data_IF_614143923524
#
_entry.id   IF_614143923524
#
_cell.length_a   1.000
_cell.length_b   1.000
_cell.length_c   1.000
_cell.angle_alpha   90.00
_cell.angle_beta   90.00
_cell.angle_gamma   90.00
#
_symmetry.space_group_name_H-M   'P 1'
#
loop_
_entity.id
_entity.type
_entity.pdbx_description
1 polymer ?
#
# COMPACT_ATOMS: atom_id res chain seq x y z
N UNK A 1 -42.82 -21.64 20.64
CA UNK A 1 -41.35 -21.10 21.11
C UNK A 1 -40.20 -20.71 20.49
N UNK A 2 -40.09 -20.80 18.89
CA UNK A 2 -39.03 -20.40 18.11
C UNK A 2 -38.79 -19.07 17.78
N UNK A 3 -39.86 -18.31 17.54
CA UNK A 3 -40.02 -16.83 17.51
C UNK A 3 -39.39 -16.05 19.00
N UNK A 4 -39.71 -16.09 20.12
CA UNK A 4 -39.27 -15.76 21.28
C UNK A 4 -37.86 -15.72 21.24
N UNK A 5 -37.18 -17.17 20.85
CA UNK A 5 -35.62 -17.15 20.79
C UNK A 5 -35.26 -16.16 19.68
N UNK A 6 -35.59 -15.97 18.53
CA UNK A 6 -34.54 -15.18 17.72
C UNK A 6 -34.90 -13.96 17.82
N UNK A 7 -35.77 -12.89 18.54
CA UNK A 7 -35.65 -11.66 19.06
C UNK A 7 -34.83 -11.73 20.51
N UNK A 8 -34.56 -12.85 21.04
CA UNK A 8 -33.65 -12.44 22.54
C UNK A 8 -32.14 -12.71 21.45
N UNK A 9 -32.45 -13.35 20.67
CA UNK A 9 -30.93 -13.48 20.10
C UNK A 9 -30.76 -12.23 19.42
N UNK A 10 -31.01 -11.47 18.62
CA UNK A 10 -31.36 -10.33 17.52
C UNK A 10 -30.63 -9.22 18.61
N UNK A 11 -31.95 -9.21 19.84
CA UNK A 11 -31.26 -7.80 21.22
C UNK A 11 -29.67 -8.02 21.60
N UNK A 12 -29.32 -8.95 21.54
CA UNK A 12 -28.43 -9.59 22.31
C UNK A 12 -27.41 -8.98 20.88
N UNK A 13 -27.35 -9.34 19.96
CA UNK A 13 -26.33 -8.84 18.42
C UNK A 13 -26.03 -7.27 18.22
N UNK A 14 -27.44 -6.82 18.86
CA UNK A 14 -27.27 -5.89 18.35
C UNK A 14 -26.42 -5.03 19.18
N UNK A 15 -26.57 -5.22 21.32
CA UNK A 15 -26.07 -4.50 21.75
C UNK A 15 -24.72 -4.66 21.54
N UNK A 16 -24.17 -6.37 21.51
CA UNK A 16 -22.88 -6.84 20.82
C UNK A 16 -21.86 -5.86 19.98
N UNK A 17 -22.74 -5.82 18.62
CA UNK A 17 -22.28 -4.82 17.30
C UNK A 17 -22.61 -3.72 18.19
N UNK A 18 -23.35 -3.06 18.77
CA UNK A 18 -23.13 -1.36 19.02
C UNK A 18 -21.92 -1.28 19.88
N UNK A 19 -21.96 -2.15 21.14
CA UNK A 19 -20.21 -2.05 22.00
C UNK A 19 -18.79 -2.29 21.01
N UNK A 20 -18.69 -3.46 19.94
CA UNK A 20 -17.49 -3.14 19.53
C UNK A 20 -17.35 -1.97 18.27
N UNK A 21 -18.41 -1.57 17.38
CA UNK A 21 -18.58 -0.33 17.11
C UNK A 21 -17.75 1.01 18.03
N UNK A 22 -18.10 1.17 19.24
CA UNK A 22 -17.95 1.75 20.17
C UNK A 22 -16.72 1.71 20.11
N UNK A 23 -15.86 0.59 20.45
CA UNK A 23 -15.10 0.47 20.68
C UNK A 23 -13.72 0.81 20.15
N UNK A 24 -14.07 0.97 18.19
CA UNK A 24 -13.25 0.57 17.54
C UNK A 24 -13.21 2.03 16.56
N UNK A 25 -14.37 2.72 16.85
CA UNK A 25 -14.38 4.13 15.98
C UNK A 25 -13.16 5.50 15.68
N UNK A 26 -12.55 4.91 17.49
CA UNK A 26 -11.81 5.43 16.75
C UNK A 26 -10.49 5.64 16.21
N UNK A 27 -9.92 3.91 16.04
CA UNK A 27 -9.20 3.96 14.65
C UNK A 27 -9.29 4.68 13.32
N UNK A 28 -10.77 4.59 12.97
CA UNK A 28 -10.72 4.87 11.57
C UNK A 28 -10.97 6.38 11.56
N UNK A 29 -11.16 7.05 12.47
CA UNK A 29 -10.98 8.25 13.12
C UNK A 29 -9.15 8.87 12.66
N UNK A 30 -8.31 7.92 13.87
CA UNK A 30 -7.00 8.66 14.12
C UNK A 30 -6.15 8.15 12.45
N UNK A 31 -6.80 6.88 11.69
CA UNK A 31 -6.26 6.76 10.56
C UNK A 31 -6.46 7.70 9.34
N UNK A 32 -7.48 8.19 9.56
CA UNK A 32 -8.21 9.49 8.40
C UNK A 32 -7.43 10.88 9.08
N UNK A 33 -7.14 10.98 9.90
CA UNK A 33 -6.04 11.94 10.40
C UNK A 33 -4.84 11.98 10.01
N UNK A 34 -4.61 10.80 10.05
CA UNK A 34 -2.98 10.62 9.47
C UNK A 34 -2.80 10.39 8.11
N UNK A 35 -4.04 10.07 7.64
CA UNK A 35 -4.30 10.05 6.20
C UNK A 35 -4.00 11.52 5.72
N UNK A 36 -4.66 12.14 6.13
CA UNK A 36 -5.05 13.27 6.12
C UNK A 36 -3.73 14.65 6.08
N UNK A 37 -2.84 14.44 7.50
CA UNK A 37 -1.53 14.97 7.61
C UNK A 37 -0.57 14.54 6.24
N UNK A 38 -0.72 13.05 6.06
CA UNK A 38 0.58 12.45 5.13
C UNK A 38 -0.47 12.88 3.91
N UNK A 39 -1.13 12.90 2.64
CA UNK A 39 -1.88 13.40 1.75
C UNK A 39 -1.42 15.21 1.66
N UNK A 40 -1.20 16.25 2.61
CA UNK A 40 -0.96 17.05 2.64
C UNK A 40 0.29 17.70 2.54
N UNK A 41 1.15 16.45 3.34
CA UNK A 41 2.89 16.54 3.46
C UNK A 41 3.35 16.50 2.30
N UNK A 42 2.79 14.87 1.33
CA UNK A 42 2.48 14.79 -0.48
C UNK A 42 2.68 15.92 -0.80
N UNK A 43 1.23 16.83 -0.78
CA UNK A 43 1.19 17.50 -1.63
C UNK A 43 1.97 18.46 -1.97
N UNK A 44 2.27 19.20 -0.78
CA UNK A 44 3.18 20.17 0.14
C UNK A 44 4.82 20.45 -0.68
N UNK A 45 5.04 18.81 -0.38
CA UNK A 45 6.38 18.48 -0.50
C UNK A 45 6.53 17.10 -0.90
N UNK A 46 6.15 16.86 -2.25
CA UNK A 46 6.66 15.24 -2.56
C UNK A 46 7.41 14.59 -2.54
N UNK A 47 8.77 15.16 -3.06
CA UNK A 47 9.76 14.68 -2.62
C UNK A 47 10.57 14.59 -1.91
N UNK A 48 10.19 15.64 -0.64
CA UNK A 48 11.01 15.17 0.63
C UNK A 48 10.02 13.89 1.56
N UNK A 49 8.60 14.56 1.33
CA UNK A 49 7.77 13.07 2.16
C UNK A 49 8.47 11.91 1.30
N UNK A 50 8.28 11.53 -0.13
CA UNK A 50 9.22 10.72 0.01
C UNK A 50 10.38 9.71 0.03
N UNK A 51 11.25 10.84 0.38
CA UNK A 51 12.43 10.89 0.83
C UNK A 51 12.53 10.19 2.44
N UNK A 52 11.46 10.95 3.46
CA UNK A 52 11.27 10.21 4.43
C UNK A 52 10.61 9.28 4.61
N UNK A 53 9.57 8.62 3.83
CA UNK A 53 8.91 7.40 3.42
C UNK A 53 10.20 6.45 3.62
N UNK A 54 11.21 6.64 2.61
CA UNK A 54 12.57 5.57 2.62
C UNK A 54 13.01 5.33 3.72
N UNK A 55 13.40 6.89 4.08
CA UNK A 55 13.89 6.64 5.88
C UNK A 55 13.54 5.65 6.62
N UNK A 56 11.49 5.75 6.65
CA UNK A 56 11.15 4.84 7.79
C UNK A 56 11.14 3.05 7.40
N UNK A 57 11.37 3.03 5.88
CA UNK A 57 11.22 1.86 4.92
C UNK A 57 12.59 1.26 5.68
N UNK A 58 13.64 1.67 5.61
CA UNK A 58 15.42 1.65 5.92
C UNK A 58 15.81 1.45 7.37
N UNK A 59 14.62 2.24 8.33
CA UNK A 59 14.93 2.08 9.02
C UNK A 59 14.58 0.48 10.21
N UNK A 60 12.74 0.59 9.44
CA UNK A 60 12.23 -0.45 9.85
C UNK A 60 12.46 -1.82 9.26
N UNK A 61 13.39 -1.93 8.03
CA UNK A 61 13.54 -3.04 7.72
C UNK A 61 15.70 -3.41 8.37
N UNK A 62 16.17 -2.67 8.81
CA UNK A 62 17.18 -2.44 9.89
C UNK A 62 16.52 -3.74 11.01
N UNK A 63 15.39 -3.07 11.51
CA UNK A 63 15.16 -3.07 13.38
C UNK A 63 14.12 -4.61 12.73
N UNK A 64 13.31 -5.09 11.53
CA UNK A 64 13.19 -6.29 10.90
C UNK A 64 14.56 -7.14 11.25
N UNK A 65 15.17 -6.60 9.83
CA UNK A 65 16.72 -7.61 9.88
C UNK A 65 16.92 -7.99 11.07
N UNK A 66 17.60 -7.59 12.14
CA UNK A 66 17.73 -7.23 13.35
C UNK A 66 17.02 -8.57 14.12
N UNK A 67 15.45 -8.35 14.30
CA UNK A 67 15.03 -9.80 14.79
C UNK A 67 14.55 -10.75 14.04
N UNK A 68 14.75 -11.09 12.76
CA UNK A 68 15.02 -12.43 11.80
C UNK A 68 16.61 -12.94 12.61
N UNK A 69 17.83 -11.73 12.76
CA UNK A 69 18.91 -12.57 13.03
C UNK A 69 19.03 -13.14 14.52
N UNK A 70 18.19 -12.51 15.51
CA UNK A 70 17.98 -12.76 16.75
C UNK A 70 17.28 -14.07 17.36
N UNK A 71 15.89 -14.03 15.98
CA UNK A 71 15.40 -15.24 16.19
C UNK A 71 15.88 -16.39 15.84
N UNK A 72 16.62 -16.50 14.12
CA UNK A 72 17.72 -17.67 14.07
C UNK A 72 18.62 -17.69 15.22
N UNK A 73 19.28 -17.11 16.17
CA UNK A 73 20.06 -16.94 17.05
C UNK A 73 19.38 -17.49 18.97
N UNK A 74 17.98 -17.64 18.58
CA UNK A 74 17.60 -18.11 19.48
C UNK A 74 17.01 -20.09 19.36
N UNK A 75 16.28 -19.96 18.39
CA UNK A 75 15.90 -20.91 17.72
C UNK A 75 16.69 -21.91 16.95
N UNK A 76 17.97 -22.00 17.62
CA UNK A 76 19.41 -22.85 17.10
C UNK A 76 18.71 -24.61 16.62
N UNK A 77 17.66 -25.14 16.92
CA UNK A 77 17.20 -26.68 17.22
C UNK A 77 16.14 -26.96 15.18
N UNK A 78 16.83 -25.96 14.34
CA UNK A 78 15.84 -26.74 12.95
C UNK A 78 17.19 -26.29 11.67
N UNK A 79 17.32 -27.14 10.66
CA UNK A 79 18.49 -27.16 10.17
C UNK A 79 18.37 -25.48 8.92
N UNK A 80 17.54 -24.85 9.06
CA UNK A 80 17.06 -23.91 8.18
C UNK A 80 17.48 -22.70 9.43
N UNK A 81 18.66 -22.79 10.03
CA UNK A 81 19.02 -21.54 11.07
C UNK A 81 20.49 -20.84 10.02
N UNK A 82 21.02 -21.25 9.20
CA UNK A 82 22.04 -20.67 7.94
C UNK A 82 21.64 -19.75 7.28
N UNK A 83 19.90 -19.93 6.73
CA UNK A 83 19.37 -19.53 5.79
C UNK A 83 18.67 -18.18 6.26
N UNK A 84 18.07 -18.30 7.18
CA UNK A 84 17.57 -17.39 8.59
C UNK A 84 18.64 -16.02 8.52
N UNK A 85 19.32 -16.76 8.84
CA UNK A 85 20.78 -15.85 9.29
C UNK A 85 21.14 -14.85 8.11
N UNK A 86 21.32 -15.68 7.08
CA UNK A 86 21.81 -15.21 5.85
C UNK A 86 20.49 -13.97 5.27
N UNK A 87 19.22 -14.18 5.51
CA UNK A 87 18.32 -13.50 4.55
C UNK A 87 18.20 -11.99 5.75
N UNK A 88 18.29 -12.71 7.16
CA UNK A 88 18.38 -11.27 8.10
C UNK A 88 19.77 -10.55 8.37
N UNK A 89 20.82 -10.96 7.72
CA UNK A 89 21.77 -10.00 7.22
C UNK A 89 21.61 -9.43 6.02
N UNK A 90 20.91 -10.11 4.82
CA UNK A 90 20.36 -9.27 3.66
C UNK A 90 19.55 -8.09 4.11
N UNK A 91 18.66 -8.71 4.59
CA UNK A 91 17.63 -6.97 4.94
C UNK A 91 18.28 -5.93 5.98
N UNK A 92 19.27 -7.19 6.50
CA UNK A 92 20.21 -5.33 7.52
C UNK A 92 21.05 -4.78 6.28
N UNK A 93 21.31 -5.52 5.50
CA UNK A 93 22.32 -4.57 4.17
C UNK A 93 21.44 -3.76 3.60
N UNK A 94 20.34 -4.22 3.00
CA UNK A 94 19.29 -3.14 2.54
C UNK A 94 18.52 -2.13 2.84
N UNK A 95 18.90 -2.48 4.43
CA UNK A 95 18.43 -1.17 5.58
C UNK A 95 19.30 -0.19 5.59
N UNK A 96 20.44 -0.46 5.67
CA UNK A 96 21.84 0.10 6.04
C UNK A 96 21.70 1.27 4.25
N UNK A 97 21.52 0.49 3.01
CA UNK A 97 21.25 0.84 2.00
C UNK A 97 20.33 2.09 1.74
N UNK A 98 19.09 1.51 2.26
CA UNK A 98 18.55 2.51 2.13
C UNK A 98 18.61 3.58 3.00
N UNK A 99 19.03 3.52 4.13
CA UNK A 99 19.51 4.47 4.99
C UNK A 99 19.97 5.35 4.40
N UNK A 100 21.42 5.07 4.26
CA UNK A 100 23.25 6.06 3.64
C UNK A 100 22.60 6.42 2.33
N UNK A 101 21.82 5.94 1.82
CA UNK A 101 21.57 6.39 -0.33
C UNK A 101 20.27 6.80 -0.27
N UNK A 102 18.82 6.77 0.50
CA UNK A 102 17.69 7.39 -0.18
C UNK A 102 17.29 7.86 -1.04
N UNK A 103 17.81 9.25 -1.51
CA UNK A 103 17.33 9.50 -2.77
C UNK A 103 17.77 8.42 -4.20
N UNK A 104 18.55 8.02 -4.33
CA UNK A 104 19.43 7.11 -5.56
C UNK A 104 18.50 5.56 -5.30
N UNK A 105 18.03 5.13 -3.52
CA UNK A 105 17.13 4.15 -3.80
C UNK A 105 15.43 4.48 -4.44
N UNK A 106 15.34 5.49 -4.33
CA UNK A 106 14.22 6.19 -4.97
C UNK A 106 14.00 6.01 -6.07
N UNK A 107 15.10 6.46 -6.56
CA UNK A 107 15.34 6.65 -8.15
C UNK A 107 15.44 5.16 -8.88
N UNK A 108 16.69 4.34 -8.50
CA UNK A 108 16.32 2.64 -8.75
C UNK A 108 14.94 1.81 -9.11
N UNK A 109 14.33 2.06 -7.40
CA UNK A 109 13.01 1.46 -7.29
C UNK A 109 11.91 2.19 -8.59
N UNK A 110 11.96 3.30 -8.51
CA UNK A 110 11.08 3.78 -9.62
C UNK A 110 11.74 4.01 -11.18
N UNK A 111 12.81 3.44 -11.12
CA UNK A 111 13.17 3.12 -12.79
C UNK A 111 12.72 1.34 -12.67
N UNK A 112 12.99 0.66 -11.98
CA UNK A 112 12.42 -0.67 -11.93
C UNK A 112 11.44 -0.78 -11.85
N UNK A 113 10.09 -0.24 -11.66
CA UNK A 113 8.49 0.38 -11.43
C UNK A 113 8.47 0.62 -13.02
N UNK A 114 8.85 1.60 -13.42
CA UNK A 114 9.15 2.11 -14.81
C UNK A 114 9.87 0.64 -16.10
N UNK A 115 10.71 0.26 -15.61
CA UNK A 115 10.88 -0.96 -16.11
C UNK A 115 9.74 -1.97 -16.48
N UNK A 116 9.25 -2.41 -15.53
CA UNK A 116 8.03 -3.17 -15.43
C UNK A 116 6.75 -2.59 -15.82
N UNK A 117 6.34 -1.19 -16.28
CA UNK A 117 5.55 -0.70 -16.76
C UNK A 117 5.95 -0.56 -18.36
N UNK A 118 7.07 -0.86 -19.15
CA UNK A 118 7.32 -0.48 -20.26
C UNK A 118 7.24 -1.95 -20.60
N UNK A 119 7.64 -2.95 -20.02
CA UNK A 119 7.95 -4.50 -20.38
C UNK A 119 6.27 -5.33 -20.29
N UNK A 120 5.17 -4.71 -19.11
CA UNK A 120 3.96 -4.75 -19.31
C UNK A 120 3.21 -4.09 -20.82
N UNK A 121 3.57 -2.66 -21.05
CA UNK A 121 3.47 -2.48 -22.58
C UNK A 121 3.64 -3.11 -23.68
N UNK A 122 4.96 -3.60 -23.77
CA UNK A 122 5.62 -4.50 -24.53
C UNK A 122 4.56 -5.64 -24.66
N UNK A 123 4.38 -6.38 -23.59
CA UNK A 123 3.54 -7.53 -23.53
C UNK A 123 2.48 -7.38 -24.16
N UNK A 124 1.72 -6.30 -23.81
CA UNK A 124 0.10 -5.70 -24.05
C UNK A 124 -0.23 -5.27 -25.44
N UNK A 125 1.25 -4.83 -26.28
CA UNK A 125 1.05 -5.07 -27.82
C UNK A 125 1.22 -5.90 -28.41
N UNK A 126 2.38 -6.94 -28.12
CA UNK A 126 2.76 -7.91 -28.63
C UNK A 126 1.07 -8.95 -28.46
N UNK A 127 0.33 -9.39 -27.39
CA UNK A 127 -0.55 -9.92 -26.91
C UNK A 127 -1.49 -9.29 -28.20
N UNK A 128 -2.17 -8.12 -28.54
CA UNK A 128 -2.83 -7.26 -29.28
C UNK A 128 -2.52 -8.05 -30.84
N UNK A 129 -1.27 -7.59 -31.25
CA UNK A 129 -1.22 -8.62 -32.24
C UNK A 129 -1.56 -9.91 -33.05
N UNK A 130 -1.39 -10.83 -31.53
CA UNK A 130 -1.65 -12.03 -31.31
C UNK A 130 -3.20 -12.07 -31.71
N UNK A 131 -4.22 -11.28 -31.17
CA UNK A 131 -5.42 -11.67 -30.64
C UNK A 131 -6.06 -11.16 -32.33
N UNK A 132 -5.18 -10.35 -32.75
CA UNK A 132 -5.89 -9.73 -33.62
C UNK A 132 -5.29 -10.83 -35.30
N UNK A 133 -4.23 -11.47 -35.14
CA UNK A 133 -4.03 -12.21 -35.88
C UNK A 133 -5.27 -14.21 -35.74
N UNK A 134 -5.67 -13.42 -34.69
CA UNK A 134 -6.82 -15.23 -34.14
C UNK A 134 -8.18 -14.61 -34.29
N UNK A 135 -8.39 -13.40 -35.12
CA UNK A 135 -10.00 -13.24 -35.35
C UNK A 135 -10.92 -12.31 -34.08
N UNK A 136 -9.90 -12.21 -32.74
CA UNK A 136 -10.69 -12.06 -31.79
C UNK A 136 -10.69 -10.90 -31.55
N UNK A 137 -11.86 -9.79 -31.37
CA UNK A 137 -12.09 -8.42 -31.00
C UNK A 137 -11.35 -7.41 -30.30
N UNK A 138 -11.16 -8.28 -29.07
CA UNK A 138 -10.57 -8.31 -27.85
C UNK A 138 -9.41 -7.50 -28.09
N UNK A 139 -8.57 -7.93 -29.57
CA UNK A 139 -7.49 -6.86 -29.92
C UNK A 139 -6.95 -5.00 -29.54
N UNK A 140 -8.33 -4.92 -30.01
CA UNK A 140 -8.27 -3.44 -29.78
C UNK A 140 -7.84 -2.67 -27.95
N UNK A 141 -8.48 -3.63 -27.36
CA UNK A 141 -8.52 -3.56 -25.61
C UNK A 141 -6.99 -3.86 -25.09
N UNK A 142 -6.54 -4.63 -25.67
CA UNK A 142 -5.17 -5.17 -25.52
C UNK A 142 -4.36 -3.87 -25.79
N UNK A 143 -4.42 -3.67 -27.20
CA UNK A 143 -3.95 -2.67 -27.99
C UNK A 143 -3.48 -1.29 -27.04
N UNK A 144 -4.43 -0.66 -27.09
CA UNK A 144 -4.68 0.74 -26.34
C UNK A 144 -3.90 0.40 -25.14
N UNK A 145 -4.49 -0.53 -23.71
CA UNK A 145 -3.69 -0.42 -22.63
C UNK A 145 -2.08 -0.67 -23.19
N UNK A 146 -1.89 -1.24 -24.17
CA UNK A 146 -0.39 -1.13 -24.54
C UNK A 146 0.43 -0.24 -24.62
N UNK A 147 -0.46 0.54 -25.79
CA UNK A 147 -0.19 2.09 -26.39
C UNK A 147 -0.14 2.75 -24.59
N UNK A 148 -0.77 3.26 -23.98
CA UNK A 148 -1.33 3.80 -22.87
C UNK A 148 0.05 3.82 -21.70
N UNK A 149 0.02 2.36 -21.12
CA UNK A 149 1.32 1.89 -20.82
C UNK A 149 2.70 2.25 -21.35
N UNK A 150 2.94 2.14 -22.74
CA UNK A 150 3.94 2.73 -22.96
C UNK A 150 4.43 3.55 -23.23
N UNK A 151 3.20 5.08 -23.51
CA UNK A 151 3.36 6.23 -22.92
C UNK A 151 3.43 7.00 -21.68
N UNK A 152 2.80 6.40 -20.94
CA UNK A 152 2.96 6.53 -19.64
C UNK A 152 4.69 5.93 -18.99
N UNK A 153 4.98 4.82 -19.40
CA UNK A 153 6.41 4.46 -19.40
C UNK A 153 7.85 5.24 -19.87
N UNK A 154 7.23 5.31 -21.26
CA UNK A 154 8.50 6.93 -21.43
C UNK A 154 8.03 8.01 -21.01
N UNK A 155 7.17 8.74 -20.49
CA UNK A 155 6.94 9.88 -19.68
C UNK A 155 7.76 9.88 -18.31
N UNK A 156 7.83 8.57 -17.80
CA UNK A 156 8.00 7.96 -16.42
C UNK A 156 9.79 8.20 -16.94
N UNK A 157 10.12 7.77 -17.51
CA UNK A 157 11.36 7.40 -18.02
C UNK A 157 12.27 8.52 -18.06
N UNK A 158 12.05 9.34 -19.23
CA UNK A 158 12.28 10.54 -19.82
C UNK A 158 12.59 12.06 -18.55
N UNK A 159 11.53 11.86 -17.89
CA UNK A 159 11.42 13.16 -16.81
C UNK A 159 11.30 12.81 -15.29
N UNK A 160 12.04 11.62 -14.58
CA UNK A 160 12.25 11.10 -13.42
C UNK A 160 11.67 12.32 -12.20
N UNK A 161 12.11 12.98 -12.11
CA UNK A 161 12.11 13.74 -11.22
C UNK A 161 10.51 14.63 -11.07
N UNK A 162 10.34 15.00 -11.88
CA UNK A 162 8.49 15.58 -12.29
C UNK A 162 7.64 14.22 -12.32
N UNK A 163 7.79 13.27 -12.68
CA UNK A 163 7.35 12.05 -12.26
C UNK A 163 6.84 11.42 -11.56
N UNK A 164 8.31 11.61 -10.46
CA UNK A 164 8.05 11.29 -9.00
C UNK A 164 7.23 12.18 -8.27
N UNK A 165 7.40 13.38 -8.70
CA UNK A 165 6.29 14.74 -8.17
C UNK A 165 5.18 14.06 -8.29
N UNK A 166 4.40 14.20 -9.70
CA UNK A 166 3.12 13.79 -10.23
C UNK A 166 2.66 12.83 -9.22
N UNK A 167 3.38 11.70 -9.59
CA UNK A 167 2.92 10.58 -8.93
C UNK A 167 2.75 10.52 -6.89
N UNK A 168 3.80 10.72 -6.58
CA UNK A 168 3.36 11.42 -5.13
C UNK A 168 2.47 12.61 -5.13
N UNK A 169 1.77 13.38 -6.02
CA UNK A 169 0.95 14.05 -5.56
C UNK A 169 -0.52 13.77 -5.82
N UNK A 170 -0.52 12.61 -7.02
CA UNK A 170 -1.46 11.59 -7.02
C UNK A 170 -1.48 10.62 -5.71
N UNK A 171 -0.67 10.37 -5.11
CA UNK A 171 -1.20 9.45 -3.89
C UNK A 171 -1.59 10.60 -2.69
N UNK A 172 -1.22 11.50 -2.64
CA UNK A 172 -1.69 12.65 -1.83
C UNK A 172 -3.06 12.84 -1.42
N UNK A 173 -3.30 13.23 -3.18
CA UNK A 173 -4.89 13.09 -3.38
C UNK A 173 -6.13 12.44 -2.81
N UNK A 174 -5.03 10.81 -3.47
CA UNK A 174 -6.07 9.81 -2.94
C UNK A 174 -5.88 9.68 -1.22
N UNK A 175 -4.46 9.75 -0.70
CA UNK A 175 -4.80 10.32 0.81
C UNK A 175 -5.40 10.95 1.49
N UNK A 176 -5.71 12.40 0.82
CA UNK A 176 -6.88 13.47 1.51
C UNK A 176 -8.47 12.81 1.33
N UNK A 177 -8.59 11.94 -0.19
CA UNK A 177 -9.84 11.86 -0.23
C UNK A 177 -10.11 10.32 1.05
N UNK A 178 -9.39 9.88 0.24
CA UNK A 178 -9.53 8.15 1.97
C UNK A 178 -9.69 8.93 3.60
N UNK A 179 -8.78 9.95 3.59
CA UNK A 179 -8.71 10.22 4.79
C UNK A 179 -10.35 10.88 5.82
N UNK A 180 -10.41 11.70 4.60
CA UNK A 180 -11.97 12.31 4.83
C UNK A 180 -13.26 11.35 4.85
N UNK A 181 -12.89 10.64 3.96
CA UNK A 181 -13.64 9.12 4.19
C UNK A 181 -13.51 8.09 5.50
N UNK A 182 -12.63 8.16 5.88
CA UNK A 182 -12.24 7.44 7.10
C UNK A 182 -12.82 7.91 8.83
N UNK A 183 -12.48 9.14 8.18
CA UNK A 183 -13.59 10.07 9.21
C UNK A 183 -14.87 10.44 9.56
N UNK A 184 -15.08 10.11 7.78
CA UNK A 184 -16.96 10.15 8.09
C UNK A 184 -17.26 8.43 8.39
N UNK A 185 -16.49 7.53 8.32
CA UNK A 185 -16.70 6.61 8.73
C UNK A 185 -16.51 5.93 9.81
N UNK A 186 -15.69 6.58 10.84
CA UNK A 186 -15.17 6.81 12.29
C UNK A 186 -16.47 7.52 13.28
N UNK A 187 -16.67 8.57 12.47
CA UNK A 187 -18.33 9.29 12.72
C UNK A 187 -19.69 8.75 13.14
N UNK A 188 -19.55 7.66 11.71
CA UNK A 188 -20.91 6.97 11.63
C UNK A 188 -20.95 5.76 12.49
N UNK A 189 -19.74 4.67 12.58
CA UNK A 189 -19.35 4.05 13.51
C UNK A 189 -19.87 4.44 15.04
N UNK A 190 -19.17 5.61 15.63
CA UNK A 190 -19.76 5.95 16.41
C UNK A 190 -21.46 6.40 17.36
N UNK A 191 -22.21 7.17 16.14
CA UNK A 191 -23.33 7.09 15.93
C UNK A 191 -24.36 6.08 16.01
N UNK A 192 -23.74 5.20 15.27
CA UNK A 192 -24.54 3.66 14.98
C UNK A 192 -24.37 2.99 16.24
N UNK A 193 -23.18 2.93 16.80
CA UNK A 193 -22.61 2.23 18.33
C UNK A 193 -23.82 3.09 19.21
N UNK A 194 -24.29 4.56 18.93
CA UNK A 194 -25.13 4.59 20.47
C UNK A 194 -26.40 4.12 20.18
N UNK A 195 -26.63 4.44 19.35
CA UNK A 195 -28.01 3.94 18.52
C UNK A 195 -28.60 2.73 19.04
N UNK A 196 -27.58 1.40 18.30
CA UNK A 196 -27.88 -0.21 18.98
C UNK A 196 -27.65 -0.76 20.15
N UNK A 197 -26.62 0.52 21.44
CA UNK A 197 -26.40 0.31 22.30
C UNK A 197 -27.53 1.04 23.57
N UNK A 198 -28.34 1.60 22.97
CA UNK A 198 -29.45 2.20 23.62
C UNK A 198 -30.46 1.30 24.11
#
# INVERSE_FOLDING_TARGET
>A
MRRGREAIVSDTLEKQVGRELRAVWWLPVLRGLVFLGLGLLMLLHPLETLTAITWVIGIFALVDGALIVLQALIEHRKGAMWWQLLGGLVVIGLGVVVVTWPKPTVLVLFYAVTAWVLAVAVVGIVAAVLLHKRGDYSWYGALAIGLVNLVIGLLLAFNPQTSLSVVMVLFGVFALVGGVLLLISGFAARSLGRELSA
#
